data_IF_458838771546
#
_entry.id   IF_458838771546
#
_cell.length_a   1.000
_cell.length_b   1.000
_cell.length_c   1.000
_cell.angle_alpha   90.00
_cell.angle_beta   90.00
_cell.angle_gamma   90.00
#
_symmetry.space_group_name_H-M   'P 1'
#
loop_
_entity.id
_entity.type
_entity.pdbx_description
1 polymer ?
#
# COMPACT_ATOMS: atom_id res chain seq x y z
N UNK A 1 -36.07 -22.73 -23.23
CA UNK A 1 -35.78 -21.48 -22.29
C UNK A 1 -34.75 -21.18 -21.40
N UNK A 2 -34.21 -22.41 -21.11
CA UNK A 2 -32.40 -22.72 -20.85
C UNK A 2 -31.35 -22.10 -21.48
N UNK A 3 -31.31 -22.02 -23.10
CA UNK A 3 -30.33 -21.83 -23.57
C UNK A 3 -30.10 -19.87 -23.56
N UNK A 4 -31.55 -19.78 -23.50
CA UNK A 4 -31.86 -18.16 -23.18
C UNK A 4 -31.16 -17.62 -21.81
N UNK A 5 -31.25 -18.35 -20.58
CA UNK A 5 -30.70 -17.73 -19.37
C UNK A 5 -29.67 -18.06 -19.52
N UNK A 6 -28.89 -18.82 -20.10
CA UNK A 6 -26.93 -19.36 -20.35
C UNK A 6 -26.43 -18.15 -21.26
N UNK A 7 -27.05 -17.77 -21.97
CA UNK A 7 -26.85 -16.51 -23.01
C UNK A 7 -26.53 -14.93 -22.31
N UNK A 8 -27.95 -14.69 -21.21
CA UNK A 8 -28.06 -14.03 -20.29
C UNK A 8 -26.79 -13.95 -19.23
N UNK A 9 -26.91 -14.86 -18.85
CA UNK A 9 -25.92 -15.20 -17.78
C UNK A 9 -24.58 -14.86 -18.17
N UNK A 10 -24.24 -15.24 -19.24
CA UNK A 10 -22.73 -15.02 -20.03
C UNK A 10 -22.46 -13.55 -20.28
N UNK A 11 -23.39 -12.87 -20.96
CA UNK A 11 -23.38 -11.62 -20.58
C UNK A 11 -23.20 -10.67 -20.01
N UNK A 12 -24.10 -11.14 -18.58
CA UNK A 12 -23.45 -10.14 -17.50
C UNK A 12 -22.49 -10.58 -16.80
N UNK A 13 -21.86 -11.66 -16.88
CA UNK A 13 -20.58 -12.10 -16.22
C UNK A 13 -19.60 -11.24 -17.12
N UNK A 14 -19.47 -11.62 -18.57
CA UNK A 14 -18.53 -10.88 -18.90
C UNK A 14 -18.62 -9.14 -19.40
N UNK A 15 -19.65 -8.18 -18.78
CA UNK A 15 -20.33 -7.25 -18.28
C UNK A 15 -19.96 -6.50 -16.89
N UNK A 16 -19.78 -7.65 -15.76
CA UNK A 16 -19.15 -7.76 -14.83
C UNK A 16 -17.38 -7.39 -14.62
N UNK A 17 -16.82 -8.75 -15.44
CA UNK A 17 -15.09 -8.29 -15.54
C UNK A 17 -15.06 -7.06 -16.27
N UNK A 18 -15.64 -6.26 -17.07
CA UNK A 18 -15.30 -4.98 -17.36
C UNK A 18 -15.19 -3.93 -16.33
N UNK A 19 -16.18 -4.29 -15.27
CA UNK A 19 -16.06 -3.37 -13.81
C UNK A 19 -14.55 -3.40 -12.68
N UNK A 20 -13.98 -4.29 -13.38
CA UNK A 20 -12.57 -5.52 -12.74
C UNK A 20 -11.36 -4.36 -13.14
N UNK A 21 -11.72 -3.84 -13.92
CA UNK A 21 -10.29 -2.42 -14.58
C UNK A 21 -10.09 -1.54 -13.68
N UNK A 22 -8.36 -1.69 -13.15
CA UNK A 22 -7.85 -0.93 -12.28
C UNK A 22 -7.48 0.49 -13.15
N UNK A 23 -6.71 1.32 -12.32
CA UNK A 23 -6.25 2.89 -12.93
C UNK A 23 -5.20 2.69 -13.57
N UNK A 24 -4.84 1.52 -14.25
CA UNK A 24 -3.20 1.39 -14.75
C UNK A 24 -3.12 2.74 -15.82
N UNK A 25 -4.40 3.48 -16.72
CA UNK A 25 -4.07 4.23 -17.23
C UNK A 25 -3.87 5.62 -16.51
N UNK A 26 -4.18 5.80 -15.61
CA UNK A 26 -3.54 7.29 -15.28
C UNK A 26 -2.63 8.09 -15.13
N UNK A 27 -1.42 7.44 -16.12
CA UNK A 27 -0.38 7.96 -16.42
C UNK A 27 0.77 7.90 -15.09
N UNK A 28 0.71 7.51 -13.92
CA UNK A 28 1.43 7.13 -13.51
C UNK A 28 2.39 6.20 -13.17
N UNK A 29 3.52 6.53 -13.63
CA UNK A 29 4.63 5.51 -14.03
C UNK A 29 5.93 5.27 -13.00
N UNK A 30 6.23 4.16 -12.84
CA UNK A 30 6.46 3.78 -11.70
C UNK A 30 8.02 4.27 -10.94
N UNK A 31 9.01 4.87 -12.04
CA UNK A 31 9.86 5.64 -12.14
C UNK A 31 9.63 7.23 -11.51
N UNK A 32 8.17 7.99 -12.18
CA UNK A 32 7.68 9.39 -11.25
C UNK A 32 7.36 9.61 -10.27
N UNK A 33 7.79 8.49 -9.08
CA UNK A 33 7.58 8.80 -7.50
C UNK A 33 8.05 10.11 -7.19
N UNK A 34 9.11 10.68 -6.95
CA UNK A 34 9.68 11.52 -6.62
C UNK A 34 9.60 12.77 -7.58
N UNK A 35 8.53 12.98 -8.65
CA UNK A 35 8.32 13.91 -9.37
C UNK A 35 6.63 14.23 -8.70
N UNK A 36 6.06 13.06 -9.13
CA UNK A 36 4.26 13.11 -8.05
C UNK A 36 3.96 13.24 -7.09
N UNK A 37 5.29 12.87 -6.05
CA UNK A 37 4.97 13.14 -4.52
C UNK A 37 5.27 14.47 -3.97
N UNK A 38 3.99 14.83 -3.59
CA UNK A 38 4.59 16.49 -2.69
C UNK A 38 5.37 15.78 -1.28
N UNK A 39 6.45 17.27 -0.80
CA UNK A 39 6.41 16.92 0.13
C UNK A 39 5.86 16.50 1.63
N UNK A 40 4.65 16.81 1.51
CA UNK A 40 3.48 16.58 2.35
C UNK A 40 3.19 15.17 2.37
N UNK A 41 3.33 14.75 1.21
CA UNK A 41 2.77 13.10 1.34
C UNK A 41 4.09 12.00 1.81
N UNK A 42 5.52 12.45 2.18
CA UNK A 42 6.22 11.69 2.56
C UNK A 42 5.43 11.11 4.27
N UNK A 43 6.00 9.89 4.48
CA UNK A 43 5.45 8.68 5.37
C UNK A 43 5.81 9.75 6.79
N UNK A 44 6.83 10.31 6.71
CA UNK A 44 7.41 11.03 8.02
C UNK A 44 7.43 12.09 7.78
N UNK A 45 6.59 13.10 8.59
CA UNK A 45 6.71 14.72 8.16
C UNK A 45 7.39 15.46 8.86
N UNK A 46 8.21 14.88 9.99
CA UNK A 46 8.75 15.47 11.01
C UNK A 46 9.93 14.52 11.47
N UNK A 47 11.30 13.94 10.52
CA UNK A 47 12.35 13.58 10.75
C UNK A 47 13.04 13.10 12.14
N UNK A 48 13.52 14.19 12.64
CA UNK A 48 13.74 14.77 13.79
C UNK A 48 13.08 13.81 14.48
N UNK A 49 11.74 14.16 14.96
CA UNK A 49 10.92 13.62 15.62
C UNK A 49 10.79 12.53 15.55
N UNK A 50 10.51 11.88 14.21
CA UNK A 50 10.07 10.77 14.52
C UNK A 50 11.47 9.62 14.89
N UNK A 51 12.84 10.18 14.83
CA UNK A 51 13.91 9.82 14.85
C UNK A 51 14.00 9.57 16.73
N UNK A 52 14.11 10.94 16.91
CA UNK A 52 13.72 10.57 18.91
C UNK A 52 12.83 9.70 18.94
N UNK A 53 11.70 9.78 18.94
CA UNK A 53 10.54 8.89 19.33
C UNK A 53 11.02 7.50 19.36
N UNK A 54 11.51 6.91 17.85
CA UNK A 54 12.47 5.33 17.23
C UNK A 54 13.71 5.28 18.64
N UNK A 55 14.32 6.16 18.83
CA UNK A 55 15.36 5.91 20.04
C UNK A 55 14.86 5.27 21.18
N UNK A 56 13.86 6.35 22.17
CA UNK A 56 13.05 6.01 23.07
C UNK A 56 12.81 5.01 23.14
N UNK A 57 11.78 4.41 22.38
CA UNK A 57 11.11 3.38 21.70
C UNK A 57 12.32 1.76 21.73
N UNK A 58 13.27 2.39 21.16
CA UNK A 58 14.14 1.01 21.11
C UNK A 58 14.95 1.32 22.88
N UNK A 59 14.95 2.21 23.08
CA UNK A 59 15.59 2.27 24.40
C UNK A 59 14.29 1.40 25.82
N UNK A 60 13.11 1.69 25.82
CA UNK A 60 12.24 1.10 26.55
C UNK A 60 11.98 -0.25 26.60
N UNK A 61 11.61 -0.58 24.65
CA UNK A 61 10.58 -1.74 24.55
C UNK A 61 11.16 -2.17 23.04
N UNK A 62 12.39 -2.26 22.77
CA UNK A 62 13.47 -2.82 21.65
C UNK A 62 13.01 -4.22 21.41
N UNK A 63 12.99 -4.70 22.22
CA UNK A 63 12.68 -6.62 22.35
C UNK A 63 11.50 -6.80 21.46
N UNK A 64 10.67 -5.72 21.46
CA UNK A 64 9.17 -6.03 20.70
C UNK A 64 9.25 -5.87 19.02
N UNK A 65 10.36 -4.87 19.06
CA UNK A 65 10.73 -4.59 17.29
C UNK A 65 9.82 -3.59 16.54
N UNK A 66 10.56 -2.38 16.16
CA UNK A 66 10.21 -1.19 15.72
C UNK A 66 9.50 -1.12 14.39
N UNK A 67 9.52 0.09 14.00
CA UNK A 67 8.36 0.81 13.10
C UNK A 67 9.11 0.35 11.35
N UNK A 68 10.35 -0.43 11.63
CA UNK A 68 10.78 -1.09 10.48
C UNK A 68 10.23 -2.04 9.82
N UNK A 69 10.42 -2.46 8.14
CA UNK A 69 10.11 -3.73 7.81
C UNK A 69 10.71 -4.63 7.91
N UNK A 70 11.57 -4.73 9.15
CA UNK A 70 12.47 -6.04 9.66
C UNK A 70 12.77 -5.77 10.81
N UNK A 71 11.39 -5.76 11.65
CA UNK A 71 10.89 -5.41 13.27
C UNK A 71 10.83 -7.10 14.03
N UNK A 72 11.39 -7.54 13.76
CA UNK A 72 11.82 -9.07 14.74
C UNK A 72 12.12 -8.88 15.99
N UNK A 73 11.55 -9.68 17.20
CA UNK A 73 12.30 -8.74 18.34
C UNK A 73 13.60 -9.35 18.68
N UNK A 74 14.21 -8.42 19.43
CA UNK A 74 15.77 -8.65 20.18
C UNK A 74 16.55 -7.64 20.45
N UNK A 75 16.50 -6.36 19.40
CA UNK A 75 16.90 -5.23 19.34
C UNK A 75 18.39 -5.30 18.69
N UNK A 76 18.31 -6.37 17.93
CA UNK A 76 19.68 -6.00 16.68
C UNK A 76 18.82 -5.90 15.34
N UNK A 77 19.37 -4.60 14.87
CA UNK A 77 19.31 -3.91 13.79
C UNK A 77 20.62 -3.73 12.83
#
# INVERSE_FOLDING_TARGET
MKIKTLHMAALATSAACLLLGGCSSLGAKSWDRDLMARRSMQPVTHPLIAGADDHIYFSKEGASGGRSFDGGGCGCN
#
